data_IF_734397002955
#
_entry.id   IF_734397002955
#
_cell.length_a   1.000
_cell.length_b   1.000
_cell.length_c   1.000
_cell.angle_alpha   90.00
_cell.angle_beta   90.00
_cell.angle_gamma   90.00
#
_symmetry.space_group_name_H-M   'P 1'
#
loop_
_entity.id
_entity.type
_entity.pdbx_description
1 polymer ?
#
# COMPACT_ATOMS: atom_id res chain seq x y z
N UNK A 1 61.28 -57.36 -77.33
CA UNK A 1 62.31 -58.78 -77.98
C UNK A 1 61.67 -59.33 -78.59
N UNK A 2 62.15 -59.92 -79.83
CA UNK A 2 62.09 -61.05 -81.26
C UNK A 2 61.69 -61.93 -80.84
N UNK A 3 61.14 -63.27 -81.22
CA UNK A 3 61.24 -64.19 -81.29
C UNK A 3 62.52 -64.78 -81.51
N UNK A 4 62.37 -66.10 -81.35
CA UNK A 4 63.86 -67.13 -82.25
C UNK A 4 63.84 -67.41 -83.34
N UNK A 5 64.75 -67.35 -84.20
CA UNK A 5 64.62 -67.42 -85.40
C UNK A 5 64.48 -69.41 -85.97
N UNK A 6 63.72 -69.96 -85.52
CA UNK A 6 62.94 -71.43 -85.54
C UNK A 6 62.04 -71.15 -86.25
N UNK A 7 61.83 -72.09 -87.47
CA UNK A 7 60.63 -72.38 -88.17
C UNK A 7 58.89 -72.38 -87.36
N UNK A 8 59.00 -72.60 -86.54
CA UNK A 8 57.93 -72.89 -85.44
C UNK A 8 58.11 -71.41 -83.97
N UNK A 9 58.68 -71.16 -83.91
CA UNK A 9 59.21 -69.72 -82.89
C UNK A 9 59.41 -70.36 -81.48
N UNK A 10 59.69 -71.69 -81.44
CA UNK A 10 59.57 -72.17 -80.33
C UNK A 10 61.40 -72.97 -79.82
N UNK A 11 61.44 -72.92 -78.53
CA UNK A 11 62.65 -73.71 -78.29
C UNK A 11 62.63 -75.73 -78.48
N UNK A 12 63.33 -76.29 -79.11
CA UNK A 12 63.37 -77.67 -79.26
C UNK A 12 64.97 -78.00 -78.32
N UNK A 13 64.71 -79.23 -77.39
CA UNK A 13 65.96 -79.82 -76.88
C UNK A 13 66.43 -80.82 -78.02
N UNK A 14 67.57 -80.91 -78.04
CA UNK A 14 68.04 -81.94 -79.04
C UNK A 14 68.20 -83.09 -77.96
N UNK A 15 68.04 -84.04 -79.18
CA UNK A 15 67.95 -85.52 -78.26
C UNK A 15 69.65 -86.21 -78.20
N UNK A 16 70.46 -85.34 -78.20
CA UNK A 16 72.12 -85.59 -77.93
C UNK A 16 72.65 -86.41 -79.21
N UNK A 17 72.16 -86.98 -80.21
CA UNK A 17 72.63 -88.21 -81.05
C UNK A 17 72.16 -88.15 -82.76
N UNK A 18 71.05 -87.59 -82.78
CA UNK A 18 70.49 -87.23 -84.58
C UNK A 18 69.60 -85.52 -84.70
N UNK A 19 69.01 -85.19 -83.51
CA UNK A 19 68.58 -84.09 -83.65
C UNK A 19 69.39 -82.56 -82.78
N UNK A 20 69.94 -81.63 -83.41
CA UNK A 20 70.55 -80.77 -82.88
C UNK A 20 69.27 -79.33 -82.40
N UNK A 21 69.68 -79.75 -80.74
CA UNK A 21 68.59 -78.71 -80.36
C UNK A 21 68.59 -77.43 -80.74
N UNK A 22 67.74 -76.64 -80.90
CA UNK A 22 67.52 -74.76 -81.07
C UNK A 22 68.87 -74.34 -80.47
N UNK A 23 69.57 -73.65 -82.08
CA UNK A 23 70.73 -73.16 -81.31
C UNK A 23 70.51 -71.61 -81.54
N UNK A 24 71.09 -71.32 -80.20
CA UNK A 24 70.58 -69.65 -79.97
C UNK A 24 71.69 -69.25 -80.36
N UNK A 25 71.31 -67.88 -81.51
CA UNK A 25 72.40 -67.24 -82.03
C UNK A 25 73.04 -65.74 -80.93
N UNK A 26 74.18 -65.61 -80.65
CA UNK A 26 74.30 -64.25 -79.65
C UNK A 26 73.56 -63.43 -79.92
N UNK A 27 73.14 -62.60 -81.06
CA UNK A 27 72.41 -61.60 -81.20
C UNK A 27 70.80 -61.37 -80.42
N UNK A 28 70.06 -62.98 -80.19
CA UNK A 28 69.05 -63.07 -79.15
C UNK A 28 69.27 -63.29 -78.03
N UNK A 29 70.37 -63.67 -77.15
CA UNK A 29 70.78 -63.45 -76.06
C UNK A 29 71.30 -62.60 -75.71
N UNK A 30 72.32 -61.68 -76.43
CA UNK A 30 72.16 -60.25 -76.28
C UNK A 30 71.19 -59.00 -76.14
N UNK A 31 70.18 -59.89 -76.72
CA UNK A 31 68.84 -58.66 -76.77
C UNK A 31 68.29 -59.39 -75.50
N UNK A 32 67.51 -60.31 -75.19
CA UNK A 32 67.26 -60.91 -73.61
C UNK A 32 68.04 -59.77 -72.59
N UNK A 33 69.37 -60.33 -72.68
CA UNK A 33 70.16 -59.65 -71.66
C UNK A 33 70.39 -58.09 -71.87
N UNK A 34 70.09 -57.72 -73.37
CA UNK A 34 69.53 -55.92 -73.00
C UNK A 34 68.47 -55.37 -72.30
N UNK A 35 67.45 -56.26 -72.80
CA UNK A 35 66.23 -55.76 -71.51
C UNK A 35 65.59 -56.14 -70.64
N UNK A 36 66.73 -57.19 -70.28
CA UNK A 36 67.01 -57.18 -68.17
C UNK A 36 68.20 -56.11 -67.87
N UNK A 37 69.06 -55.62 -68.71
CA UNK A 37 70.02 -54.46 -68.08
C UNK A 37 69.17 -53.25 -68.29
N UNK A 38 68.15 -53.15 -68.92
CA UNK A 38 67.55 -52.16 -69.04
C UNK A 38 66.50 -51.82 -68.26
N UNK A 39 65.87 -53.05 -67.66
CA UNK A 39 64.83 -52.53 -66.38
C UNK A 39 65.68 -52.29 -65.42
N UNK A 40 66.55 -53.29 -65.45
CA UNK A 40 67.93 -53.02 -63.98
C UNK A 40 68.41 -51.33 -63.98
N UNK A 41 68.57 -50.92 -65.24
CA UNK A 41 69.64 -49.20 -65.47
C UNK A 41 67.90 -48.60 -65.38
N UNK A 42 66.49 -48.91 -65.36
CA UNK A 42 65.47 -47.77 -65.28
C UNK A 42 65.49 -47.73 -63.74
N UNK A 43 65.53 -48.71 -62.96
CA UNK A 43 65.38 -48.82 -61.49
C UNK A 43 66.72 -48.36 -60.76
N UNK A 44 67.35 -47.96 -61.33
CA UNK A 44 68.58 -47.51 -60.80
C UNK A 44 69.31 -48.61 -60.45
N UNK A 45 69.33 -50.09 -60.99
CA UNK A 45 70.45 -51.12 -59.91
C UNK A 45 71.46 -51.18 -61.36
N UNK A 46 72.78 -50.79 -61.09
CA UNK A 46 74.01 -51.57 -61.09
C UNK A 46 74.30 -53.09 -61.29
N UNK A 47 74.19 -54.01 -62.47
CA UNK A 47 73.96 -55.10 -62.55
C UNK A 47 75.44 -55.81 -62.28
N UNK A 48 75.10 -56.99 -61.21
CA UNK A 48 76.40 -57.47 -60.49
C UNK A 48 76.24 -58.79 -60.78
N UNK A 49 77.38 -59.25 -61.48
CA UNK A 49 76.88 -61.00 -61.94
C UNK A 49 76.46 -62.27 -60.48
N UNK A 50 77.19 -61.63 -59.35
CA UNK A 50 77.00 -62.63 -57.61
C UNK A 50 75.85 -62.35 -57.59
N UNK A 51 74.48 -61.27 -57.75
CA UNK A 51 73.91 -61.03 -57.34
C UNK A 51 72.28 -61.92 -58.27
N UNK A 52 71.06 -62.57 -57.82
CA UNK A 52 70.81 -63.33 -59.21
C UNK A 52 69.12 -63.22 -58.88
N UNK A 53 68.50 -62.18 -58.00
CA UNK A 53 67.52 -61.81 -57.10
C UNK A 53 67.31 -60.05 -58.08
N UNK A 54 68.48 -59.77 -58.76
CA UNK A 54 68.49 -58.34 -59.13
C UNK A 54 67.49 -58.18 -60.14
N UNK A 55 66.68 -58.94 -60.92
CA UNK A 55 65.88 -58.12 -61.70
C UNK A 55 64.44 -58.03 -61.26
N UNK A 56 64.13 -59.28 -59.32
CA UNK A 56 62.73 -58.70 -59.15
C UNK A 56 62.97 -57.58 -58.60
N UNK A 57 64.14 -57.30 -57.85
CA UNK A 57 64.23 -55.94 -57.29
C UNK A 57 64.00 -54.53 -57.78
N UNK A 58 64.42 -55.31 -59.12
CA UNK A 58 64.16 -53.95 -60.39
C UNK A 58 62.90 -53.76 -60.17
N UNK A 59 62.47 -54.48 -60.67
CA UNK A 59 60.66 -54.72 -60.69
C UNK A 59 59.99 -53.79 -59.76
N UNK A 60 60.29 -54.59 -58.51
CA UNK A 60 59.39 -54.32 -57.43
C UNK A 60 60.11 -52.51 -57.12
N UNK A 61 61.23 -52.14 -56.96
CA UNK A 61 61.34 -50.54 -57.54
C UNK A 61 60.55 -49.59 -58.44
N UNK A 62 60.39 -49.92 -59.26
CA UNK A 62 59.55 -49.74 -60.72
C UNK A 62 58.53 -49.70 -60.47
N UNK A 63 57.70 -50.30 -60.06
CA UNK A 63 56.09 -50.68 -58.95
C UNK A 63 55.91 -49.44 -57.71
N UNK A 64 56.92 -49.61 -56.60
CA UNK A 64 56.77 -48.66 -55.56
C UNK A 64 57.44 -47.25 -55.78
N UNK A 65 56.87 -46.87 -56.49
CA UNK A 65 57.47 -45.36 -56.57
C UNK A 65 58.67 -44.75 -55.68
N UNK A 66 59.91 -44.55 -56.85
CA UNK A 66 61.12 -44.22 -56.31
C UNK A 66 60.90 -42.51 -55.55
N UNK A 67 61.87 -41.97 -54.67
CA UNK A 67 61.72 -40.80 -54.52
C UNK A 67 61.56 -39.67 -55.34
N UNK A 68 60.70 -38.74 -55.05
CA UNK A 68 61.04 -37.84 -56.36
C UNK A 68 59.54 -37.24 -56.28
N UNK A 69 58.98 -36.09 -57.17
CA UNK A 69 57.78 -36.04 -57.65
C UNK A 69 56.71 -36.39 -58.80
N UNK A 70 55.81 -37.49 -58.44
CA UNK A 70 55.40 -38.25 -59.23
C UNK A 70 54.23 -37.71 -59.63
N UNK A 71 54.04 -38.10 -61.30
CA UNK A 71 52.53 -37.77 -61.55
C UNK A 71 51.74 -39.02 -61.86
N UNK A 72 50.91 -38.91 -61.40
CA UNK A 72 49.92 -39.89 -61.25
C UNK A 72 48.97 -40.15 -62.14
N UNK A 73 48.43 -40.91 -63.23
CA UNK A 73 47.57 -40.31 -64.09
C UNK A 73 46.23 -41.10 -63.29
N UNK A 74 45.17 -40.58 -63.82
CA UNK A 74 43.59 -40.39 -63.31
C UNK A 74 43.46 -40.46 -61.50
N UNK A 75 42.11 -41.33 -61.53
CA UNK A 75 41.30 -40.89 -60.01
C UNK A 75 42.22 -42.49 -59.40
N UNK A 76 42.72 -42.04 -58.12
CA UNK A 76 43.12 -43.17 -57.20
C UNK A 76 42.38 -43.58 -56.27
N UNK A 77 42.05 -44.74 -55.45
CA UNK A 77 41.37 -45.23 -54.02
C UNK A 77 42.22 -46.05 -53.62
N UNK A 78 42.54 -44.92 -52.04
CA UNK A 78 43.02 -45.81 -51.53
C UNK A 78 41.97 -46.19 -50.19
N UNK A 79 42.42 -48.22 -50.42
CA UNK A 79 41.65 -48.51 -49.68
C UNK A 79 42.07 -48.87 -48.07
N UNK A 80 42.79 -48.11 -47.82
CA UNK A 80 43.45 -47.54 -46.06
C UNK A 80 44.01 -46.31 -46.11
N UNK A 81 44.56 -45.79 -44.77
CA UNK A 81 44.99 -44.41 -44.41
C UNK A 81 45.76 -44.17 -45.21
N UNK A 82 45.57 -42.79 -46.15
CA UNK A 82 46.59 -42.18 -46.83
C UNK A 82 47.08 -41.14 -45.51
N UNK A 83 48.68 -41.45 -45.45
CA UNK A 83 49.51 -40.39 -44.89
C UNK A 83 50.23 -39.46 -45.36
N UNK A 84 50.12 -38.33 -45.39
CA UNK A 84 50.77 -37.60 -45.84
C UNK A 84 51.58 -36.41 -45.57
N UNK A 85 52.78 -36.51 -45.85
CA UNK A 85 53.99 -35.66 -44.97
C UNK A 85 54.95 -36.66 -44.78
N UNK A 86 55.81 -35.94 -43.16
CA UNK A 86 56.93 -36.97 -42.46
C UNK A 86 56.98 -36.32 -41.24
N UNK A 87 58.01 -36.68 -40.27
CA UNK A 87 57.93 -35.66 -39.37
C UNK A 87 58.52 -34.58 -39.03
N UNK A 88 58.57 -33.89 -38.47
CA UNK A 88 58.87 -32.77 -38.54
C UNK A 88 58.79 -31.55 -39.29
N UNK A 89 57.75 -32.26 -40.45
CA UNK A 89 57.81 -30.88 -41.81
C UNK A 89 56.38 -31.13 -42.09
N UNK A 90 56.30 -30.06 -42.33
CA UNK A 90 54.52 -29.46 -42.86
C UNK A 90 53.97 -30.72 -43.60
N UNK A 91 52.93 -31.05 -43.39
CA UNK A 91 51.96 -32.41 -43.98
C UNK A 91 51.22 -31.71 -44.97
N UNK A 92 51.01 -31.10 -46.33
CA UNK A 92 50.22 -30.79 -46.84
C UNK A 92 49.70 -31.45 -47.87
N UNK A 93 48.55 -31.00 -48.36
CA UNK A 93 47.64 -31.71 -49.30
C UNK A 93 47.69 -30.09 -50.41
N UNK A 94 48.15 -30.25 -51.80
CA UNK A 94 47.42 -29.42 -52.67
C UNK A 94 46.55 -29.43 -53.31
N UNK A 95 45.23 -29.13 -53.60
CA UNK A 95 44.68 -29.21 -54.41
C UNK A 95 44.34 -27.77 -55.71
N UNK A 96 44.85 -28.07 -56.67
CA UNK A 96 44.70 -26.81 -57.58
C UNK A 96 43.18 -26.59 -58.02
N UNK A 97 43.00 -25.81 -58.92
CA UNK A 97 41.32 -24.60 -59.40
C UNK A 97 41.87 -24.74 -60.86
N UNK A 98 41.21 -25.10 -61.33
CA UNK A 98 41.02 -25.27 -63.14
C UNK A 98 41.14 -23.28 -63.23
N UNK A 99 40.84 -22.37 -62.37
CA UNK A 99 40.98 -21.36 -62.68
C UNK A 99 42.47 -20.51 -62.08
N UNK A 100 43.20 -21.02 -61.59
CA UNK A 100 44.30 -20.98 -60.95
C UNK A 100 44.08 -20.80 -59.43
N UNK A 101 45.47 -20.43 -58.90
CA UNK A 101 45.95 -20.92 -57.54
C UNK A 101 45.05 -22.29 -56.97
N UNK A 102 45.71 -22.86 -55.49
CA UNK A 102 45.46 -23.80 -55.01
C UNK A 102 44.82 -24.06 -53.71
N UNK A 103 44.19 -24.72 -52.95
CA UNK A 103 43.75 -24.70 -52.23
C UNK A 103 44.75 -25.88 -51.21
N UNK A 104 44.92 -25.20 -50.00
CA UNK A 104 45.97 -26.20 -48.92
C UNK A 104 45.29 -26.77 -47.66
N UNK A 105 45.16 -27.94 -47.67
CA UNK A 105 45.02 -28.33 -46.09
C UNK A 105 46.49 -28.47 -45.43
N UNK A 106 46.84 -27.91 -44.65
CA UNK A 106 48.32 -28.06 -43.67
C UNK A 106 47.81 -28.23 -42.31
N UNK A 107 48.97 -29.00 -41.82
CA UNK A 107 49.76 -28.98 -40.14
C UNK A 107 50.80 -28.95 -40.02
N UNK A 108 50.75 -28.08 -39.06
CA UNK A 108 52.65 -27.88 -38.32
C UNK A 108 52.56 -28.76 -37.73
N UNK A 109 53.55 -29.68 -38.05
CA UNK A 109 54.76 -30.58 -36.96
C UNK A 109 55.25 -30.30 -35.84
N UNK A 110 55.58 -28.70 -35.44
CA UNK A 110 56.32 -27.94 -34.21
C UNK A 110 55.04 -28.09 -33.60
N UNK A 111 54.02 -28.46 -32.98
CA UNK A 111 53.19 -28.08 -32.11
C UNK A 111 53.89 -28.47 -30.40
N UNK A 112 54.52 -27.10 -30.00
CA UNK A 112 54.48 -26.88 -29.06
C UNK A 112 53.49 -26.25 -28.15
N UNK A 113 53.04 -26.99 -26.63
CA UNK A 113 52.09 -26.16 -26.00
C UNK A 113 53.01 -26.24 -24.67
N UNK A 114 53.28 -25.29 -24.02
CA UNK A 114 53.21 -24.94 -22.42
C UNK A 114 52.84 -23.60 -22.40
N UNK A 115 52.61 -22.52 -22.93
CA UNK A 115 52.79 -21.40 -22.68
C UNK A 115 52.35 -20.13 -23.80
N UNK A 116 51.75 -20.74 -25.12
CA UNK A 116 51.08 -19.71 -26.37
C UNK A 116 50.90 -20.27 -27.35
N UNK A 117 50.09 -20.45 -28.04
CA UNK A 117 49.41 -21.47 -28.84
C UNK A 117 50.12 -20.81 -30.82
N UNK A 118 50.24 -22.37 -31.72
CA UNK A 118 49.62 -22.01 -32.22
C UNK A 118 49.15 -23.13 -33.42
N UNK A 119 47.80 -22.89 -34.35
CA UNK A 119 46.91 -23.55 -34.99
C UNK A 119 47.77 -24.72 -35.27
N UNK A 120 47.05 -25.94 -34.67
CA UNK A 120 47.35 -27.42 -35.41
C UNK A 120 47.01 -27.86 -36.83
N UNK A 121 46.22 -27.16 -37.44
CA UNK A 121 45.35 -27.24 -39.07
C UNK A 121 45.18 -26.00 -39.52
N UNK A 122 45.91 -25.63 -40.49
CA UNK A 122 44.90 -24.78 -41.45
C UNK A 122 44.14 -25.51 -42.61
N UNK A 123 43.02 -24.89 -43.08
CA UNK A 123 42.79 -24.50 -44.58
C UNK A 123 42.68 -23.37 -45.19
N UNK A 124 43.49 -22.99 -45.81
CA UNK A 124 44.12 -21.82 -46.98
C UNK A 124 43.97 -21.92 -48.27
N UNK A 125 43.74 -21.06 -49.45
CA UNK A 125 43.79 -20.67 -50.15
C UNK A 125 44.78 -19.96 -51.19
N UNK A 126 45.85 -19.95 -51.43
CA UNK A 126 47.18 -19.52 -52.13
C UNK A 126 46.51 -19.02 -53.43
N UNK A 127 46.51 -17.93 -54.23
CA UNK A 127 46.17 -17.43 -55.28
C UNK A 127 47.35 -17.40 -55.84
N UNK A 128 47.27 -17.37 -57.58
CA UNK A 128 48.09 -17.36 -58.32
C UNK A 128 49.14 -16.16 -58.49
N UNK A 129 48.91 -14.95 -57.93
CA UNK A 129 49.33 -14.10 -57.06
C UNK A 129 50.52 -14.20 -55.78
N UNK A 130 50.53 -15.04 -55.24
CA UNK A 130 50.92 -15.94 -54.34
C UNK A 130 50.28 -14.97 -53.11
N UNK A 131 48.83 -14.54 -52.94
CA UNK A 131 48.04 -13.94 -51.94
C UNK A 131 47.36 -15.31 -51.33
N UNK A 132 48.16 -15.07 -50.33
CA UNK A 132 47.16 -16.28 -48.91
C UNK A 132 46.01 -15.99 -48.68
N UNK A 133 44.90 -16.62 -48.73
CA UNK A 133 43.64 -16.35 -47.82
C UNK A 133 43.33 -17.56 -46.83
N UNK A 134 42.99 -16.98 -45.62
CA UNK A 134 42.85 -18.31 -45.00
C UNK A 134 40.87 -18.52 -44.69
N UNK A 135 40.37 -19.72 -44.13
CA UNK A 135 39.28 -19.00 -43.83
C UNK A 135 38.90 -19.06 -42.23
N UNK A 136 38.96 -17.72 -42.42
CA UNK A 136 38.95 -16.87 -40.95
C UNK A 136 37.21 -17.29 -40.27
N UNK A 137 37.33 -17.42 -39.00
CA UNK A 137 36.67 -17.76 -37.90
C UNK A 137 36.39 -16.06 -36.89
N UNK A 138 35.39 -15.73 -36.53
CA UNK A 138 35.32 -14.87 -36.19
C UNK A 138 36.22 -14.66 -34.61
N UNK A 139 36.54 -13.75 -34.59
CA UNK A 139 37.96 -13.41 -33.29
C UNK A 139 37.01 -13.41 -32.08
N UNK A 140 36.86 -13.60 -30.74
CA UNK A 140 36.18 -13.77 -29.26
C UNK A 140 37.41 -12.59 -28.55
N UNK A 141 37.16 -11.29 -27.98
CA UNK A 141 37.96 -10.91 -26.96
C UNK A 141 39.42 -10.95 -27.05
N UNK A 142 39.86 -10.05 -25.99
CA UNK A 142 41.36 -9.38 -25.75
C UNK A 142 42.36 -10.45 -26.41
N UNK A 143 42.09 -11.98 -25.92
CA UNK A 143 42.68 -12.91 -25.77
C UNK A 143 43.13 -13.98 -27.41
N UNK A 144 42.55 -13.15 -29.01
CA UNK A 144 42.55 -13.92 -29.98
C UNK A 144 42.70 -15.31 -30.02
N UNK A 145 41.45 -15.99 -29.30
CA UNK A 145 40.90 -16.88 -29.22
C UNK A 145 40.25 -17.32 -30.61
N UNK A 146 40.72 -18.17 -31.60
CA UNK A 146 39.67 -19.01 -32.44
C UNK A 146 38.96 -19.89 -32.03
N UNK A 147 37.16 -19.59 -32.09
CA UNK A 147 36.46 -20.73 -31.64
C UNK A 147 36.31 -21.01 -32.77
N UNK A 148 35.71 -22.31 -31.84
CA UNK A 148 34.77 -23.70 -32.50
C UNK A 148 33.23 -23.26 -32.66
N UNK A 149 32.35 -22.93 -33.71
CA UNK A 149 31.13 -22.20 -34.06
C UNK A 149 29.96 -22.14 -33.27
N UNK A 150 30.05 -23.18 -32.15
CA UNK A 150 29.09 -23.61 -31.17
C UNK A 150 29.27 -22.51 -29.89
N UNK A 151 30.92 -22.78 -29.43
CA UNK A 151 30.89 -21.52 -28.45
C UNK A 151 30.94 -20.24 -28.44
N UNK A 152 30.98 -19.47 -29.97
CA UNK A 152 30.47 -18.62 -30.18
C UNK A 152 28.86 -18.54 -30.44
N UNK A 153 28.39 -18.99 -30.79
CA UNK A 153 26.69 -18.88 -30.46
C UNK A 153 26.49 -19.22 -29.02
N UNK A 154 26.96 -19.65 -28.05
CA UNK A 154 26.88 -20.08 -26.39
C UNK A 154 26.75 -18.75 -26.40
N UNK A 155 28.24 -18.22 -25.94
CA UNK A 155 28.29 -17.13 -25.50
C UNK A 155 27.31 -15.57 -26.40
N UNK A 156 26.98 -15.54 -27.58
CA UNK A 156 26.34 -14.43 -28.13
C UNK A 156 25.11 -14.54 -27.44
N UNK A 157 24.27 -15.63 -26.84
CA UNK A 157 23.19 -16.05 -26.49
C UNK A 157 23.25 -15.59 -25.25
N UNK A 158 24.37 -15.65 -24.26
CA UNK A 158 24.27 -15.62 -22.87
C UNK A 158 24.41 -13.84 -22.99
N UNK A 159 24.85 -13.27 -23.66
CA UNK A 159 24.84 -12.01 -23.28
C UNK A 159 23.25 -11.18 -23.64
N UNK A 160 22.77 -11.81 -25.09
CA UNK A 160 21.49 -11.13 -24.97
C UNK A 160 20.35 -10.90 -23.87
N UNK A 161 20.62 -12.65 -23.06
CA UNK A 161 19.87 -12.93 -22.30
C UNK A 161 19.71 -11.92 -20.79
N UNK A 162 20.81 -11.00 -20.67
CA UNK A 162 21.60 -10.54 -20.00
C UNK A 162 20.35 -9.02 -19.40
N UNK A 163 20.05 -8.53 -20.62
CA UNK A 163 19.46 -7.65 -21.05
C UNK A 163 17.80 -7.46 -21.30
N UNK A 164 17.23 -8.87 -21.27
CA UNK A 164 16.23 -9.06 -21.44
C UNK A 164 15.56 -8.88 -20.72
N UNK A 165 13.77 -8.16 -20.71
CA UNK A 165 12.67 -8.52 -19.42
C UNK A 165 12.57 -10.04 -19.48
N UNK A 166 12.95 -10.72 -18.42
CA UNK A 166 12.23 -12.47 -18.71
C UNK A 166 10.23 -12.48 -18.66
N UNK A 167 9.96 -13.18 -19.53
CA UNK A 167 9.14 -13.18 -20.23
C UNK A 167 7.90 -14.15 -19.34
N UNK A 168 8.82 -14.86 -18.34
CA UNK A 168 8.19 -16.25 -17.30
C UNK A 168 8.89 -15.94 -16.20
N UNK A 169 8.56 -16.48 -15.08
CA UNK A 169 8.99 -16.35 -13.61
C UNK A 169 9.58 -15.21 -13.20
N UNK A 170 10.62 -15.14 -11.67
CA UNK A 170 10.83 -13.55 -11.16
C UNK A 170 11.93 -13.38 -11.62
N UNK A 171 12.01 -11.46 -11.61
CA UNK A 171 13.26 -11.13 -12.11
C UNK A 171 13.70 -10.11 -11.48
N UNK A 172 14.63 -9.23 -11.51
CA UNK A 172 14.98 -8.31 -10.76
C UNK A 172 15.11 -7.70 -11.65
N UNK A 173 14.67 -6.03 -12.26
CA UNK A 173 14.98 -5.31 -12.96
C UNK A 173 15.38 -3.52 -12.83
N UNK A 174 16.70 -3.42 -12.69
CA UNK A 174 17.57 -2.36 -12.37
C UNK A 174 17.06 -1.17 -12.76
N UNK A 175 17.20 -0.15 -12.19
CA UNK A 175 17.55 1.30 -13.07
C UNK A 175 16.15 1.66 -13.25
N UNK A 176 15.90 3.29 -14.02
CA UNK A 176 14.65 3.59 -14.31
C UNK A 176 14.08 2.94 -15.57
N UNK A 177 12.73 2.67 -15.55
CA UNK A 177 12.15 2.01 -16.91
C UNK A 177 11.38 3.15 -16.88
N UNK A 178 10.98 3.40 -18.32
CA UNK A 178 10.13 3.98 -19.19
C UNK A 178 9.15 3.36 -20.01
N UNK A 179 7.86 3.23 -20.10
CA UNK A 179 6.68 2.44 -21.17
C UNK A 179 6.24 3.26 -21.77
N UNK A 180 6.82 3.34 -23.28
CA UNK A 180 5.93 4.25 -24.38
C UNK A 180 4.23 4.27 -24.46
N UNK A 181 4.07 2.89 -24.27
CA UNK A 181 2.23 2.67 -23.78
C UNK A 181 1.69 1.98 -22.51
N UNK A 182 0.61 2.42 -22.31
CA UNK A 182 -0.08 1.84 -21.29
C UNK A 182 0.32 0.61 -20.96
N UNK A 183 0.65 0.34 -19.67
CA UNK A 183 0.86 -0.98 -18.69
C UNK A 183 -0.03 -1.75 -18.26
N UNK A 184 -1.04 -3.06 -18.26
CA UNK A 184 -2.04 -3.83 -18.26
C UNK A 184 -1.26 -4.80 -17.10
N UNK A 185 -1.82 -4.65 -15.50
CA UNK A 185 -1.24 -5.29 -14.46
C UNK A 185 -2.25 -6.41 -14.48
N UNK A 186 -2.36 -7.74 -14.93
CA UNK A 186 -3.97 -8.20 -14.41
C UNK A 186 -4.05 -9.44 -13.70
N UNK A 187 -2.78 -8.51 -12.55
CA UNK A 187 -2.99 -9.25 -11.11
C UNK A 187 -3.06 -8.29 -9.66
N UNK A 188 -2.83 -6.99 -10.28
CA UNK A 188 -2.57 -5.63 -9.57
C UNK A 188 -0.97 -5.20 -9.93
N UNK A 189 -0.28 -4.45 -9.11
CA UNK A 189 0.97 -3.61 -8.87
C UNK A 189 1.09 -3.75 -7.39
N UNK A 190 2.29 -4.28 -7.04
CA UNK A 190 2.95 -4.40 -6.09
C UNK A 190 3.98 -3.49 -5.70
N UNK A 191 3.82 -2.57 -4.51
CA UNK A 191 5.59 -1.70 -4.63
C UNK A 191 5.70 -2.12 -3.54
N UNK A 192 7.21 -2.11 -3.20
CA UNK A 192 7.88 -2.78 -1.83
C UNK A 192 9.03 -2.21 -1.72
N UNK A 193 9.14 -1.56 -0.33
CA UNK A 193 10.26 -0.63 0.09
C UNK A 193 11.36 -1.78 0.80
N UNK A 194 12.46 -1.40 0.69
CA UNK A 194 13.53 -3.20 1.29
C UNK A 194 13.28 -3.37 2.76
N UNK A 195 11.85 -3.50 3.79
CA UNK A 195 12.01 -3.79 4.95
C UNK A 195 10.72 -5.14 4.95
N UNK A 196 11.10 -6.03 5.02
CA UNK A 196 10.49 -7.75 4.81
C UNK A 196 8.83 -7.63 5.17
N UNK A 197 7.94 -6.62 5.17
CA UNK A 197 6.36 -6.84 5.38
C UNK A 197 5.66 -5.47 5.14
N UNK A 198 6.45 -4.12 4.36
CA UNK A 198 6.40 -3.10 3.60
C UNK A 198 5.42 -2.73 2.63
N UNK A 199 4.72 -3.22 1.78
CA UNK A 199 4.22 -3.96 0.51
C UNK A 199 2.87 -2.75 0.42
N UNK A 200 2.63 -1.67 -0.71
CA UNK A 200 1.09 -1.29 -0.92
C UNK A 200 0.53 -1.99 -1.76
N UNK A 201 -0.42 -2.21 -1.88
CA UNK A 201 -0.77 -3.06 -2.93
C UNK A 201 -1.69 -1.62 -3.80
N UNK A 202 -1.44 -1.71 -4.99
CA UNK A 202 -2.79 -1.45 -6.09
C UNK A 202 -3.22 -2.71 -6.73
N UNK A 203 -4.53 -2.43 -6.73
CA UNK A 203 -5.44 -3.59 -6.81
C UNK A 203 -6.60 -3.87 -7.66
N UNK A 204 -7.31 -4.69 -8.36
CA UNK A 204 -8.58 -4.46 -9.09
C UNK A 204 -9.31 -5.75 -8.41
N UNK A 205 -10.40 -5.30 -7.74
CA UNK A 205 -11.96 -6.73 -7.28
C UNK A 205 -12.28 -6.41 -7.97
N UNK A 206 -13.92 -7.15 -8.04
CA UNK A 206 -14.52 -7.55 -8.79
C UNK A 206 -15.67 -6.68 -8.94
N UNK A 207 -15.22 -5.36 -7.78
CA UNK A 207 -16.20 -4.25 -8.05
C UNK A 207 -15.34 -3.11 -7.27
N UNK A 208 -14.25 -2.77 -7.50
CA UNK A 208 -13.59 -1.80 -6.81
C UNK A 208 -11.92 -1.76 -7.34
N UNK A 209 -11.45 -0.20 -7.33
CA UNK A 209 -9.96 -0.39 -7.58
C UNK A 209 -8.65 0.41 -6.08
N UNK A 210 -8.44 -0.86 -5.56
CA UNK A 210 -8.17 0.11 -4.16
C UNK A 210 -6.53 -0.01 -3.81
N UNK A 211 -6.31 0.68 -3.42
CA UNK A 211 -4.85 0.65 -2.43
C UNK A 211 -4.97 -0.03 -0.98
N UNK A 212 -4.48 -0.77 -0.89
CA UNK A 212 -4.20 -2.25 0.10
C UNK A 212 -3.14 -2.16 1.03
N UNK A 213 -3.14 -1.68 2.67
CA UNK A 213 -2.01 -2.21 3.33
C UNK A 213 -2.12 -3.77 3.61
N UNK A 214 -1.29 -4.84 3.15
CA UNK A 214 -1.21 -6.07 3.93
C UNK A 214 -1.33 -6.53 4.75
N UNK A 215 0.03 -5.58 5.55
CA UNK A 215 0.21 -5.90 6.80
C UNK A 215 -1.20 -5.99 8.20
N UNK A 216 -1.91 -4.58 8.01
CA UNK A 216 -2.67 -4.53 8.50
C UNK A 216 -4.08 -4.99 7.86
N UNK A 217 -4.18 -5.31 6.26
CA UNK A 217 -5.45 -5.55 5.87
C UNK A 217 -5.86 -4.58 5.57
N UNK A 218 -6.03 -2.91 5.82
CA UNK A 218 -6.67 -2.24 5.65
C UNK A 218 -6.59 -1.69 4.45
N UNK A 219 -7.38 -0.74 3.55
CA UNK A 219 -7.80 -0.92 2.40
C UNK A 219 -8.52 1.25 2.06
N UNK A 220 -7.86 1.68 1.30
CA UNK A 220 -8.86 2.77 0.54
C UNK A 220 -9.35 2.27 -0.90
N UNK A 221 -10.79 2.54 -1.03
CA UNK A 221 -11.09 1.51 -2.07
C UNK A 221 -12.12 2.73 -2.61
N UNK A 222 -11.68 2.98 -4.42
CA UNK A 222 -12.86 3.77 -5.44
C UNK A 222 -13.92 2.32 -5.89
N UNK A 223 -15.29 2.21 -5.45
CA UNK A 223 -15.68 1.30 -5.39
C UNK A 223 -16.60 2.07 -6.82
N UNK A 224 -16.93 0.82 -7.74
CA UNK A 224 -18.28 0.98 -9.06
C UNK A 224 -19.44 1.55 -8.68
N UNK A 225 -20.10 1.90 -7.35
CA UNK A 225 -20.53 2.64 -6.58
C UNK A 225 -20.27 4.33 -6.47
N UNK A 226 -19.57 4.55 -7.13
CA UNK A 226 -18.86 6.20 -7.18
C UNK A 226 -18.59 6.56 -5.53
N UNK A 227 -18.57 5.67 -4.27
CA UNK A 227 -18.09 5.56 -3.18
C UNK A 227 -16.41 5.63 -3.16
N UNK A 228 -15.91 6.40 -2.13
CA UNK A 228 -14.78 5.92 -1.91
C UNK A 228 -14.91 5.33 -0.43
N UNK A 229 -14.34 4.14 -0.28
CA UNK A 229 -14.26 3.51 1.05
C UNK A 229 -12.92 3.24 1.74
N UNK A 230 -12.67 3.43 3.07
CA UNK A 230 -11.66 2.77 3.90
C UNK A 230 -12.11 1.95 4.94
N UNK A 231 -11.35 0.84 4.77
CA UNK A 231 -11.61 -0.42 5.28
C UNK A 231 -12.92 -1.09 5.55
N UNK A 232 -13.45 -0.59 4.04
CA UNK A 232 -15.24 -0.66 4.01
C UNK A 232 -16.23 0.43 4.01
N UNK A 233 -15.79 1.34 5.15
CA UNK A 233 -16.51 2.51 5.32
C UNK A 233 -16.52 2.77 4.74
N UNK A 234 -17.80 4.40 3.91
CA UNK A 234 -17.79 5.53 3.16
C UNK A 234 -17.45 6.60 3.90
N UNK A 235 -15.92 6.65 3.28
CA UNK A 235 -15.86 8.42 3.66
C UNK A 235 -16.60 9.24 3.22
N UNK A 236 -17.31 10.27 3.91
CA UNK A 236 -18.31 11.11 3.43
C UNK A 236 -17.76 11.94 2.36
N UNK A 237 -18.16 12.38 1.45
CA UNK A 237 -18.05 12.66 0.17
C UNK A 237 -18.71 14.13 0.01
N UNK A 238 -18.65 14.93 -0.65
CA UNK A 238 -19.16 16.81 -0.27
C UNK A 238 -20.59 16.18 -0.54
N UNK A 239 -21.25 15.41 -1.38
CA UNK A 239 -22.18 14.74 -1.69
C UNK A 239 -22.98 14.62 -0.59
N UNK A 240 -22.21 14.21 0.52
CA UNK A 240 -23.19 13.78 1.86
C UNK A 240 -23.30 15.06 2.75
N UNK A 241 -22.78 16.29 2.71
CA UNK A 241 -22.75 17.33 3.03
C UNK A 241 -24.20 17.62 2.79
N UNK A 242 -24.84 18.01 3.87
CA UNK A 242 -26.32 19.10 3.78
C UNK A 242 -26.35 19.94 4.85
N UNK A 243 -26.86 21.26 4.08
CA UNK A 243 -26.95 22.43 5.21
C UNK A 243 -27.91 22.15 6.35
N UNK A 244 -28.93 20.90 6.18
CA UNK A 244 -29.91 20.98 7.24
C UNK A 244 -29.82 20.08 8.32
N UNK A 245 -30.00 20.10 9.55
CA UNK A 245 -29.90 18.94 10.33
C UNK A 245 -31.12 18.08 10.29
N UNK A 246 -30.59 17.22 9.16
CA UNK A 246 -31.52 16.01 9.13
C UNK A 246 -31.49 14.35 10.19
N UNK A 247 -32.13 14.36 11.09
CA UNK A 247 -31.78 13.71 12.46
C UNK A 247 -32.18 11.95 11.65
N UNK A 248 -33.54 12.12 10.18
CA UNK A 248 -33.87 10.77 9.51
C UNK A 248 -32.89 10.32 9.31
N UNK A 249 -32.09 11.11 7.94
CA UNK A 249 -30.73 10.27 7.44
C UNK A 249 -29.61 10.17 8.03
N UNK A 250 -29.49 9.08 7.99
CA UNK A 250 -28.04 8.91 8.58
C UNK A 250 -26.66 8.52 7.08
N UNK A 251 -27.34 8.94 5.86
CA UNK A 251 -26.11 9.19 5.22
C UNK A 251 -25.71 10.43 4.73
N UNK A 252 -26.55 11.83 5.42
CA UNK A 252 -25.98 12.98 4.78
C UNK A 252 -25.29 13.35 6.03
N UNK A 253 -24.40 14.23 6.49
CA UNK A 253 -23.86 14.89 7.62
C UNK A 253 -24.17 16.03 7.44
N UNK A 254 -24.61 16.85 8.40
CA UNK A 254 -25.19 18.37 8.73
C UNK A 254 -24.03 19.21 8.59
N UNK A 255 -24.11 20.27 8.20
CA UNK A 255 -22.93 21.37 8.06
C UNK A 255 -22.61 22.27 9.92
N UNK A 256 -21.83 22.12 9.99
CA UNK A 256 -21.10 22.99 10.97
C UNK A 256 -22.27 24.38 11.34
N UNK A 257 -22.26 24.87 10.26
CA UNK A 257 -23.38 25.89 10.07
C UNK A 257 -24.79 25.73 10.02
N UNK A 258 -25.42 24.15 9.91
CA UNK A 258 -26.51 24.07 10.06
C UNK A 258 -26.20 23.73 11.93
N UNK A 259 -25.43 22.81 12.61
CA UNK A 259 -25.36 22.72 13.49
C UNK A 259 -25.39 24.20 14.41
N UNK A 260 -24.86 24.81 14.00
CA UNK A 260 -24.81 26.09 14.89
C UNK A 260 -25.91 26.97 14.71
N UNK A 261 -26.81 26.84 13.67
CA UNK A 261 -27.97 27.54 13.37
C UNK A 261 -28.85 27.09 14.23
N UNK A 262 -28.99 25.62 14.74
CA UNK A 262 -29.94 25.01 15.74
C UNK A 262 -30.07 25.34 16.96
N UNK A 263 -28.10 25.22 17.25
CA UNK A 263 -28.05 25.63 18.35
C UNK A 263 -28.29 27.06 18.88
N UNK A 264 -28.52 28.15 18.05
CA UNK A 264 -28.67 29.16 18.38
C UNK A 264 -30.13 29.60 18.40
N UNK A 265 -30.96 28.95 17.68
CA UNK A 265 -32.59 28.78 17.89
C UNK A 265 -32.81 28.25 19.06
N UNK A 266 -31.55 27.42 19.90
CA UNK A 266 -32.08 26.62 21.16
C UNK A 266 -31.76 27.63 22.10
N UNK A 267 -30.69 27.55 21.95
CA UNK A 267 -30.27 29.20 22.81
C UNK A 267 -31.49 30.63 23.27
N UNK A 268 -31.92 30.70 21.78
CA UNK A 268 -32.99 32.32 21.53
C UNK A 268 -34.21 31.83 22.17
N UNK A 269 -34.85 30.62 22.19
CA UNK A 269 -36.25 30.16 22.88
C UNK A 269 -35.94 30.00 24.07
N UNK A 270 -35.29 29.67 25.12
CA UNK A 270 -34.72 29.93 26.32
C UNK A 270 -33.21 30.26 26.94
N UNK A 271 -32.96 31.47 26.73
CA UNK A 271 -31.93 32.18 27.30
C UNK A 271 -31.31 31.68 28.40
N UNK A 272 -30.06 31.34 29.00
CA UNK A 272 -29.54 31.15 30.39
C UNK A 272 -30.18 32.25 31.59
N UNK A 273 -30.78 32.07 32.43
CA UNK A 273 -31.05 32.92 33.71
C UNK A 273 -32.91 32.63 33.20
N UNK A 274 -33.55 32.03 32.10
CA UNK A 274 -35.26 31.84 32.30
C UNK A 274 -35.68 31.00 33.16
N UNK A 275 -36.52 31.77 34.04
CA UNK A 275 -36.95 30.91 35.52
C UNK A 275 -38.56 30.69 34.67
N UNK A 276 -39.10 29.41 34.90
CA UNK A 276 -39.88 28.42 34.50
C UNK A 276 -40.59 27.73 35.67
N UNK A 277 -42.02 27.79 35.62
CA UNK A 277 -42.65 26.90 36.43
C UNK A 277 -42.79 25.24 35.89
N UNK A 278 -42.24 24.66 36.54
CA UNK A 278 -42.26 23.07 35.69
C UNK A 278 -43.18 22.15 36.54
N UNK A 279 -43.76 21.55 36.12
CA UNK A 279 -44.89 20.52 36.25
C UNK A 279 -44.51 18.80 37.08
N UNK A 280 -42.83 18.92 36.39
CA UNK A 280 -42.27 17.61 36.95
C UNK A 280 -41.45 17.67 38.16
N UNK A 281 -41.26 16.92 38.97
CA UNK A 281 -40.98 16.63 40.00
C UNK A 281 -38.73 16.85 40.09
N UNK A 282 -38.34 16.79 38.61
CA UNK A 282 -36.58 16.63 38.57
C UNK A 282 -36.02 17.80 37.40
N UNK A 283 -35.83 18.46 37.77
CA UNK A 283 -35.48 19.61 36.67
C UNK A 283 -34.65 18.43 35.45
N UNK A 284 -35.52 19.02 34.39
CA UNK A 284 -34.65 18.36 32.53
C UNK A 284 -32.89 18.45 32.50
N UNK A 285 -32.15 17.40 31.81
CA UNK A 285 -31.08 18.26 31.29
C UNK A 285 -31.28 19.74 30.88
N UNK A 286 -29.88 20.68 30.98
CA UNK A 286 -29.88 21.75 30.85
C UNK A 286 -31.01 22.76 31.32
N UNK A 287 -31.18 22.78 33.18
CA UNK A 287 -31.77 22.85 33.65
C UNK A 287 -31.67 23.11 34.89
N UNK A 288 -32.03 23.47 36.14
CA UNK A 288 -31.35 23.50 37.94
C UNK A 288 -32.42 24.09 38.46
N UNK A 289 -32.82 23.67 39.70
CA UNK A 289 -33.75 23.62 40.66
C UNK A 289 -33.63 24.94 41.23
N UNK A 290 -35.05 25.94 41.34
CA UNK A 290 -34.68 27.05 42.05
C UNK A 290 -34.39 26.62 43.65
N UNK A 291 -33.38 26.64 44.11
CA UNK A 291 -33.76 26.08 45.33
C UNK A 291 -32.80 26.17 46.54
N UNK A 292 -32.22 27.82 46.22
CA UNK A 292 -30.99 28.21 46.86
C UNK A 292 -29.65 27.61 47.00
N UNK A 293 -29.53 26.12 45.91
CA UNK A 293 -28.04 25.94 45.95
C UNK A 293 -27.27 26.36 45.91
N UNK A 294 -25.95 26.49 45.87
CA UNK A 294 -24.33 26.97 45.51
C UNK A 294 -24.08 26.12 44.34
N UNK A 295 -23.49 26.83 43.17
CA UNK A 295 -23.46 26.68 42.12
C UNK A 295 -22.07 26.60 41.49
N UNK A 296 -21.30 25.58 40.95
CA UNK A 296 -20.15 26.62 40.41
C UNK A 296 -20.39 27.24 38.86
N UNK A 297 -19.43 28.90 39.21
CA UNK A 297 -19.26 29.36 38.09
C UNK A 297 -18.30 28.94 37.18
N UNK A 298 -17.52 27.72 37.08
CA UNK A 298 -16.67 27.55 35.70
C UNK A 298 -17.53 26.91 35.30
N UNK A 299 -18.85 25.54 35.68
CA UNK A 299 -19.53 24.39 34.91
C UNK A 299 -20.92 25.80 34.68
N UNK A 300 -20.88 26.46 35.44
CA UNK A 300 -22.58 27.26 34.60
C UNK A 300 -22.29 28.71 34.19
N UNK A 301 -21.41 28.81 33.63
CA UNK A 301 -20.81 29.89 33.19
C UNK A 301 -21.23 31.00 32.86
N UNK A 302 -22.65 30.62 31.74
CA UNK A 302 -23.27 30.94 31.06
C UNK A 302 -24.65 31.77 31.93
N UNK A 303 -25.17 30.80 32.74
CA UNK A 303 -26.21 31.50 33.72
C UNK A 303 -25.61 32.26 35.03
N UNK A 304 -24.15 32.10 35.22
CA UNK A 304 -23.27 33.33 36.00
C UNK A 304 -23.27 35.08 35.39
N UNK A 305 -22.95 34.97 34.17
CA UNK A 305 -22.96 35.74 33.49
C UNK A 305 -24.53 36.74 33.41
N UNK A 306 -25.36 35.80 33.46
CA UNK A 306 -26.76 36.60 33.79
C UNK A 306 -26.96 36.97 35.13
N UNK A 307 -27.00 36.17 35.92
CA UNK A 307 -27.68 36.09 37.20
C UNK A 307 -26.45 37.03 38.41
N UNK A 308 -25.64 36.47 38.07
CA UNK A 308 -24.08 36.82 39.14
C UNK A 308 -24.16 36.69 40.23
N UNK A 309 -24.29 37.52 41.76
CA UNK A 309 -24.59 37.18 42.61
C UNK A 309 -26.19 37.65 43.59
N UNK A 310 -26.90 38.05 42.51
CA UNK A 310 -28.08 38.43 42.89
C UNK A 310 -28.78 37.63 44.14
N UNK A 311 -28.68 36.72 44.01
CA UNK A 311 -28.93 35.08 45.08
C UNK A 311 -28.59 35.01 45.97
N UNK A 312 -26.97 35.53 45.72
CA UNK A 312 -25.96 35.20 46.91
C UNK A 312 -24.73 34.72 46.18
N UNK A 313 -23.30 34.85 47.22
CA UNK A 313 -22.34 34.88 46.63
C UNK A 313 -21.24 34.13 46.31
N UNK A 314 -22.50 32.91 47.10
CA UNK A 314 -22.09 31.41 47.08
C UNK A 314 -20.78 31.29 47.97
N UNK A 315 -19.67 30.58 48.18
CA UNK A 315 -18.13 30.63 48.79
C UNK A 315 -17.60 32.10 48.31
N UNK A 316 -17.91 32.90 47.55
CA UNK A 316 -17.53 34.66 46.92
C UNK A 316 -16.57 34.38 46.28
N UNK A 317 -15.90 33.00 45.65
CA UNK A 317 -14.90 32.26 44.52
C UNK A 317 -15.37 32.02 43.10
N UNK A 318 -15.82 30.47 43.54
CA UNK A 318 -15.75 29.58 42.81
C UNK A 318 -17.48 28.94 42.23
N UNK A 319 -18.53 29.81 43.19
CA UNK A 319 -19.34 29.63 42.97
C UNK A 319 -20.99 30.50 43.46
N UNK A 320 -21.74 30.52 43.03
CA UNK A 320 -22.83 31.67 42.96
C UNK A 320 -24.48 30.75 43.61
N UNK A 321 -24.97 31.18 43.77
CA UNK A 321 -25.77 30.58 44.52
C UNK A 321 -27.25 31.08 43.58
N UNK A 322 -28.41 29.85 43.23
CA UNK A 322 -29.61 29.95 42.93
C UNK A 322 -30.44 30.72 43.33
N UNK A 323 -31.48 31.00 42.97
CA UNK A 323 -32.62 31.26 43.49
C UNK A 323 -33.37 30.95 44.23
N UNK A 324 -33.93 31.09 45.75
CA UNK A 324 -34.48 30.02 46.09
C UNK A 324 -36.37 30.63 46.15
N UNK A 325 -36.92 30.24 45.53
CA UNK A 325 -38.51 30.28 45.33
C UNK A 325 -39.42 29.75 45.86
N UNK A 326 -39.35 28.68 46.64
CA UNK A 326 -39.82 27.58 46.73
C UNK A 326 -40.68 28.35 48.20
N UNK A 327 -42.24 28.04 47.74
CA UNK A 327 -43.00 28.51 48.36
C UNK A 327 -43.42 30.15 48.45
N UNK A 328 -42.54 30.96 47.56
CA UNK A 328 -42.72 32.06 47.06
C UNK A 328 -43.98 32.85 46.12
N UNK A 329 -44.26 33.96 46.17
CA UNK A 329 -44.49 34.50 45.29
C UNK A 329 -44.24 35.80 44.24
N UNK A 330 -44.33 35.10 42.80
CA UNK A 330 -43.14 35.98 42.08
C UNK A 330 -44.01 36.72 41.50
N UNK A 331 -43.41 38.48 41.60
CA UNK A 331 -43.87 39.74 41.11
C UNK A 331 -42.83 40.18 40.16
N UNK A 332 -43.87 40.90 39.13
CA UNK A 332 -42.99 42.09 38.20
C UNK A 332 -41.98 42.97 39.02
N UNK A 333 -40.79 43.18 38.14
CA UNK A 333 -39.66 44.26 39.00
C UNK A 333 -40.53 45.38 38.22
N UNK A 334 -40.44 46.47 39.41
CA UNK A 334 -41.30 47.86 39.21
C UNK A 334 -40.33 48.25 37.96
N UNK A 335 -38.89 48.21 37.55
CA UNK A 335 -38.31 48.53 36.22
C UNK A 335 -38.46 49.99 35.66
N UNK A 336 -38.65 51.22 36.52
CA UNK A 336 -39.17 52.68 36.61
C UNK A 336 -39.97 52.87 36.17
N UNK A 337 -41.27 52.53 36.77
CA UNK A 337 -42.90 52.65 36.83
C UNK A 337 -43.07 53.34 37.67
N UNK A 338 -42.68 53.45 38.54
CA UNK A 338 -42.45 54.34 39.86
C UNK A 338 -43.87 53.74 41.02
N UNK A 339 -44.14 52.43 40.94
CA UNK A 339 -45.16 51.88 42.05
C UNK A 339 -44.79 51.55 42.94
N UNK A 340 -43.55 50.54 42.75
CA UNK A 340 -42.56 49.97 43.88
C UNK A 340 -40.95 50.12 43.79
N UNK A 341 -40.45 51.61 43.28
CA UNK A 341 -39.31 51.67 43.46
C UNK A 341 -38.04 51.58 44.18
N UNK A 342 -38.51 50.67 45.14
CA UNK A 342 -37.92 50.83 46.59
C UNK A 342 -37.43 48.98 46.52
N UNK A 343 -37.77 48.62 45.57
CA UNK A 343 -37.63 46.93 44.73
C UNK A 343 -36.35 46.47 43.91
N UNK A 344 -35.07 46.38 44.60
CA UNK A 344 -34.83 45.58 43.41
C UNK A 344 -35.00 44.79 43.11
N UNK A 345 -34.59 43.59 41.48
CA UNK A 345 -34.62 42.07 41.46
C UNK A 345 -33.84 41.33 42.75
N UNK A 346 -34.61 40.57 42.59
CA UNK A 346 -34.45 39.22 43.43
C UNK A 346 -34.88 39.79 45.24
N UNK A 347 -35.03 40.93 45.25
CA UNK A 347 -35.73 41.34 46.50
C UNK A 347 -36.72 40.68 47.23
N UNK A 348 -36.24 40.30 48.35
CA UNK A 348 -37.75 39.44 48.77
C UNK A 348 -38.79 40.37 50.03
N UNK A 349 -40.16 40.15 49.73
CA UNK A 349 -41.02 41.08 50.86
C UNK A 349 -41.76 39.69 51.41
N UNK A 350 -41.91 40.45 52.71
CA UNK A 350 -42.81 39.70 53.62
C UNK A 350 -44.37 40.00 53.52
N UNK A 351 -44.94 39.21 53.70
CA UNK A 351 -46.70 39.36 53.36
C UNK A 351 -47.24 40.84 54.12
N UNK A 352 -47.82 41.60 53.42
CA UNK A 352 -48.16 43.00 54.19
C UNK A 352 -49.69 42.88 53.91
N UNK A 353 -50.64 42.97 54.74
CA UNK A 353 -51.81 43.88 54.61
C UNK A 353 -51.95 45.16 54.77
N UNK A 354 -52.92 45.90 53.97
CA UNK A 354 -52.78 47.10 54.00
C UNK A 354 -53.93 47.60 55.42
N UNK A 355 -53.50 48.73 56.18
CA UNK A 355 -54.25 49.03 57.17
C UNK A 355 -56.03 49.36 56.89
N UNK A 356 -56.46 48.29 57.70
CA UNK A 356 -57.97 48.89 57.48
C UNK A 356 -58.51 48.76 58.71
N UNK A 357 -60.14 49.39 59.15
CA UNK A 357 -61.13 49.03 60.09
C UNK A 357 -62.23 48.41 59.76
N UNK A 358 -62.58 47.78 61.02
CA UNK A 358 -64.11 46.87 61.00
C UNK A 358 -65.07 47.87 61.82
N UNK A 359 -66.16 47.93 61.21
CA UNK A 359 -66.85 48.89 62.24
C UNK A 359 -68.04 47.51 62.76
N UNK A 360 -67.70 47.63 64.38
CA UNK A 360 -68.63 46.70 64.68
C UNK A 360 -70.04 47.53 65.23
N UNK A 361 -71.37 47.04 64.69
CA UNK A 361 -72.39 47.75 65.64
C UNK A 361 -72.67 47.00 66.94
N UNK A 362 -73.00 47.61 67.68
CA UNK A 362 -73.35 46.94 68.73
C UNK A 362 -74.81 47.42 69.62
N UNK A 363 -75.84 47.06 69.82
CA UNK A 363 -77.12 47.23 70.14
C UNK A 363 -76.87 46.63 71.44
N UNK A 364 -77.13 47.99 72.73
CA UNK A 364 -77.27 48.19 73.38
C UNK A 364 -78.55 48.00 74.33
N UNK A 365 -78.96 47.51 74.94
CA UNK A 365 -80.34 47.97 75.86
C UNK A 365 -80.07 48.59 77.01
N UNK A 366 -80.26 49.47 77.65
CA UNK A 366 -80.30 50.30 78.46
C UNK A 366 -79.43 49.68 79.86
N UNK A 367 -78.36 50.34 80.18
CA UNK A 367 -77.08 49.31 81.78
C UNK A 367 -76.06 48.76 81.24
N UNK A 368 -74.72 48.87 80.84
CA UNK A 368 -73.91 47.87 80.70
C UNK A 368 -72.60 48.73 81.15
N UNK A 369 -72.11 47.33 82.98
CA UNK A 369 -71.15 47.61 83.54
C UNK A 369 -69.95 46.63 82.57
N UNK A 370 -68.73 47.44 82.53
CA UNK A 370 -67.43 46.68 82.34
C UNK A 370 -66.27 46.94 83.61
N UNK A 371 -66.12 45.55 84.13
CA UNK A 371 -65.27 46.07 85.63
C UNK A 371 -63.83 45.89 84.57
N UNK A 372 -62.66 46.27 85.03
CA UNK A 372 -61.69 46.33 85.06
C UNK A 372 -61.39 46.37 86.66
N UNK A 373 -60.25 45.14 87.00
CA UNK A 373 -60.19 44.90 88.41
C UNK A 373 -59.93 46.46 89.08
N UNK A 374 -61.13 46.76 89.99
CA UNK A 374 -61.29 47.64 90.92
C UNK A 374 -61.05 49.07 90.16
N UNK A 375 -61.91 49.35 89.24
CA UNK A 375 -62.66 50.98 88.54
C UNK A 375 -63.98 50.66 87.43
N UNK A 376 -64.96 50.90 88.28
CA UNK A 376 -65.74 51.03 87.26
C UNK A 376 -66.04 52.63 86.35
N UNK A 377 -66.09 52.22 85.12
CA UNK A 377 -66.16 53.26 83.90
C UNK A 377 -67.48 53.60 83.95
N UNK A 378 -68.59 54.64 84.39
CA UNK A 378 -69.72 55.40 83.61
C UNK A 378 -69.71 55.27 82.45
N UNK A 379 -69.74 54.87 81.25
CA UNK A 379 -69.76 55.45 79.98
C UNK A 379 -71.38 56.20 79.62
N UNK A 380 -71.16 57.29 79.72
CA UNK A 380 -72.38 58.20 79.22
C UNK A 380 -73.25 57.82 78.11
N UNK A 381 -74.07 58.21 77.56
CA UNK A 381 -74.80 57.93 76.68
C UNK A 381 -74.48 59.16 75.27
N UNK A 382 -73.61 58.56 74.30
CA UNK A 382 -72.89 59.14 73.31
C UNK A 382 -71.39 59.30 73.54
N UNK A 383 -71.00 58.51 73.93
CA UNK A 383 -69.41 58.66 74.20
C UNK A 383 -68.53 57.19 73.69
N UNK A 384 -67.79 57.54 72.83
CA UNK A 384 -67.25 56.44 72.41
C UNK A 384 -66.27 55.22 72.90
N UNK A 385 -66.74 54.09 73.11
CA UNK A 385 -65.91 52.97 73.66
C UNK A 385 -64.61 52.30 72.59
N UNK A 386 -63.96 52.45 72.93
CA UNK A 386 -62.62 52.25 72.23
C UNK A 386 -61.71 50.56 72.76
N UNK A 387 -62.19 49.27 72.12
CA UNK A 387 -61.06 48.25 72.29
C UNK A 387 -60.30 48.08 71.17
N UNK A 388 -59.10 47.97 71.44
CA UNK A 388 -57.83 47.98 71.18
C UNK A 388 -56.67 46.61 71.77
N UNK A 389 -56.71 45.75 69.96
CA UNK A 389 -56.64 44.33 70.08
C UNK A 389 -54.59 44.89 69.59
N UNK A 390 -54.17 44.45 70.07
CA UNK A 390 -52.50 44.53 69.05
C UNK A 390 -52.28 43.21 68.07
N UNK A 391 -51.39 43.84 67.31
CA UNK A 391 -51.28 42.68 66.05
C UNK A 391 -50.67 41.75 66.51
N UNK A 392 -51.49 40.33 65.91
CA UNK A 392 -51.75 38.77 66.84
C UNK A 392 -52.04 38.78 67.78
N UNK A 393 -53.00 39.38 68.53
CA UNK A 393 -53.89 39.39 69.74
C UNK A 393 -55.26 38.75 69.68
N UNK A 394 -55.66 37.22 70.12
CA UNK A 394 -56.91 37.39 70.39
C UNK A 394 -57.38 38.00 71.32
N UNK A 395 -58.77 38.80 70.88
CA UNK A 395 -58.87 40.02 72.52
C UNK A 395 -60.45 39.25 71.98
N UNK A 396 -61.07 39.05 73.40
CA UNK A 396 -62.52 38.89 73.88
C UNK A 396 -63.23 39.48 74.31
N UNK A 397 -64.65 39.94 74.45
CA UNK A 397 -65.02 40.49 74.81
C UNK A 397 -66.16 39.86 75.90
N UNK A 398 -65.94 40.03 77.14
CA UNK A 398 -66.43 38.80 78.13
C UNK A 398 -67.63 40.11 78.99
N UNK A 399 -68.40 39.02 79.29
CA UNK A 399 -70.21 38.85 80.54
C UNK A 399 -69.35 38.70 81.67
N UNK A 400 -69.16 39.44 82.64
CA UNK A 400 -69.38 39.10 84.33
C UNK A 400 -70.79 38.99 84.88
N UNK A 401 -71.11 38.18 85.89
CA UNK A 401 -72.19 38.58 86.50
C UNK A 401 -71.72 39.45 87.52
N UNK A 402 -72.93 39.45 88.13
CA UNK A 402 -73.15 40.82 89.26
C UNK A 402 -71.61 40.59 90.68
N UNK A 403 -71.74 39.28 90.83
CA UNK A 403 -70.67 38.66 91.80
C UNK A 403 -69.50 38.83 90.96
N UNK A 404 -68.86 38.99 89.91
CA UNK A 404 -67.70 38.91 89.79
C UNK A 404 -66.90 38.05 88.75
N UNK A 405 -68.09 37.04 88.43
CA UNK A 405 -67.61 35.92 87.81
C UNK A 405 -67.95 35.95 86.72
N UNK A 406 -66.88 35.24 85.53
CA UNK A 406 -67.30 35.42 84.22
C UNK A 406 -68.53 34.30 84.06
N UNK A 407 -69.39 34.98 82.77
CA UNK A 407 -70.43 34.57 82.78
C UNK A 407 -70.43 34.16 80.94
N UNK A 408 -70.01 34.89 79.93
CA UNK A 408 -70.14 34.54 79.03
C UNK A 408 -68.92 35.33 77.72
N UNK A 409 -68.59 34.28 76.80
CA UNK A 409 -67.74 35.25 75.89
C UNK A 409 -68.58 35.45 74.90
N UNK A 410 -68.93 37.14 74.95
CA UNK A 410 -70.12 37.76 73.86
C UNK A 410 -69.44 37.68 72.31
N UNK A 411 -67.74 38.44 72.55
CA UNK A 411 -67.17 37.83 71.35
C UNK A 411 -65.98 37.81 70.95
N UNK A 412 -65.40 36.98 70.14
CA UNK A 412 -64.17 36.66 70.01
C UNK A 412 -63.76 37.33 69.16
N UNK A 413 -62.54 37.75 68.93
CA UNK A 413 -61.84 39.01 67.84
C UNK A 413 -60.22 38.13 67.55
N UNK A 414 -60.37 37.96 66.70
CA UNK A 414 -58.84 37.14 66.08
C UNK A 414 -59.04 36.82 64.56
N UNK A 415 -57.56 36.82 64.09
CA UNK A 415 -57.37 36.54 62.80
C UNK A 415 -57.28 34.86 62.88
N UNK A 416 -58.21 33.90 62.17
CA UNK A 416 -57.93 33.14 62.22
C UNK A 416 -58.36 32.07 61.19
N UNK A 417 -56.95 32.23 59.89
CA UNK A 417 -57.15 31.89 58.67
C UNK A 417 -55.90 32.25 57.86
N UNK A 418 -55.25 31.09 57.21
CA UNK A 418 -53.80 31.47 56.40
C UNK A 418 -54.67 32.23 55.41
N UNK A 419 -53.46 33.55 55.29
CA UNK A 419 -54.07 34.87 54.43
C UNK A 419 -53.35 34.37 52.88
N UNK A 420 -52.96 33.40 52.85
CA UNK A 420 -52.15 32.57 51.16
C UNK A 420 -53.46 32.53 50.19
N UNK A 421 -53.17 32.65 49.10
CA UNK A 421 -54.12 32.86 48.55
C UNK A 421 -54.14 31.50 47.89
N UNK A 422 -55.36 31.08 46.82
CA UNK A 422 -55.69 29.96 46.44
C UNK A 422 -54.61 29.54 45.39
N UNK A 423 -53.28 28.43 45.64
CA UNK A 423 -52.62 28.12 44.61
C UNK A 423 -51.76 27.18 44.44
N UNK A 424 -51.36 26.40 42.95
CA UNK A 424 -50.91 25.13 43.25
C UNK A 424 -49.35 25.35 43.01
N UNK A 425 -48.59 24.36 43.97
CA UNK A 425 -47.48 24.21 43.93
C UNK A 425 -46.48 23.50 42.36
N UNK A 426 -45.92 24.51 41.72
CA UNK A 426 -44.39 23.68 40.99
C UNK A 426 -43.54 24.21 40.85
N UNK A 427 -42.76 23.08 40.00
CA UNK A 427 -41.36 23.56 40.17
C UNK A 427 -40.87 23.86 39.60
N UNK A 428 -40.31 25.26 40.54
CA UNK A 428 -39.41 26.36 39.27
C UNK A 428 -37.71 25.97 39.11
N UNK A 429 -37.88 25.76 37.75
CA UNK A 429 -36.53 25.64 37.18
C UNK A 429 -35.79 26.52 36.58
N UNK A 430 -34.69 26.93 36.55
CA UNK A 430 -33.53 27.67 35.70
C UNK A 430 -32.94 27.36 34.71
N UNK A 431 -32.89 27.76 33.62
CA UNK A 431 -32.15 27.45 32.33
C UNK A 431 -30.69 27.71 32.46
N UNK A 432 -29.57 26.62 32.30
CA UNK A 432 -28.20 26.97 32.41
C UNK A 432 -27.32 27.84 31.72
#
# INVERSE_FOLDING_TARGET
MHAIDTPDKQFKDGNGTSELGTILPAWWLNQVQGEILAVLTAAGIQPNKAKTNQLAEAINRLFVGQAGDQDVAGEKTFTSLLTAGRAEHWGKIRMPVQGGGHWFLEANPQSVLSDGSTLKFNIKYEQTSGQVRYIHFPELGSANRTVAYQDWVIARIAGVESSAVKTTGNQTVGGKKTFSESVDFAGGLRISGNNTEQWAELGYAASAVYLKNPSSNKSLQLGDDGTIKYQGDKLVLWSDRRDAVDLANSQTVATSQAVKTVNDKAEQAAPPGTIVAYSGTTAPPGWLKCNGANVSRATYAALFAVIGTTYGAGDGRTTFTLPDIRNEFIRGLDDGRGLDSSRALGSKQTARLPQHSHGVGFMIGDDMRFAKAGVNYNIDSGKDFCLSAGANSTTSVERYSGNGQRVETIATYGMTGDLAPSNIAELYIIKI
#
